data_IF_234302236873
#
_entry.id   IF_234302236873
#
_cell.length_a   1.000
_cell.length_b   1.000
_cell.length_c   1.000
_cell.angle_alpha   90.00
_cell.angle_beta   90.00
_cell.angle_gamma   90.00
#
_symmetry.space_group_name_H-M   'P 1'
#
loop_
_entity.id
_entity.type
_entity.pdbx_description
1 polymer ?
#
# COMPACT_ATOMS: atom_id res chain seq x y z
N UNK A 1 19.79 -4.02 8.49
CA UNK A 1 18.66 -3.35 9.48
C UNK A 1 18.23 -2.67 9.30
N UNK A 2 19.01 -0.84 8.79
CA UNK A 2 18.66 0.87 9.01
C UNK A 2 17.52 0.77 7.56
N UNK A 3 17.82 -0.26 6.55
CA UNK A 3 17.39 -0.19 5.13
C UNK A 3 15.74 -0.71 5.42
N UNK A 4 15.56 -1.84 5.65
CA UNK A 4 14.33 -2.29 5.76
C UNK A 4 13.71 -1.97 7.34
N UNK A 5 14.08 -0.99 8.12
CA UNK A 5 13.10 -0.32 8.64
C UNK A 5 12.93 1.16 8.17
N UNK A 6 13.61 1.45 7.09
CA UNK A 6 12.86 2.62 6.66
C UNK A 6 12.11 2.53 5.65
N UNK A 7 11.92 0.81 5.17
CA UNK A 7 11.06 0.77 4.05
C UNK A 7 9.51 0.04 4.62
N UNK A 8 9.70 -0.56 6.07
CA UNK A 8 8.48 -0.71 6.84
C UNK A 8 7.67 0.29 7.16
N UNK A 9 8.79 1.22 7.77
CA UNK A 9 8.12 2.40 8.21
C UNK A 9 7.55 3.13 6.81
N UNK A 10 8.00 3.35 6.26
CA UNK A 10 7.72 4.30 4.23
C UNK A 10 6.45 3.32 3.84
N UNK A 11 6.12 2.07 4.16
CA UNK A 11 5.26 1.22 4.10
C UNK A 11 4.01 1.33 5.25
N UNK A 12 4.18 1.98 6.17
CA UNK A 12 3.21 2.41 7.24
C UNK A 12 2.60 3.74 7.24
N UNK A 13 3.48 4.49 7.00
CA UNK A 13 3.02 5.83 6.44
C UNK A 13 2.51 6.14 4.99
N UNK A 14 3.38 5.25 3.85
CA UNK A 14 1.90 5.02 2.84
C UNK A 14 0.57 4.62 2.97
N UNK A 15 0.80 3.45 3.61
CA UNK A 15 -0.52 2.75 3.54
C UNK A 15 -1.50 3.59 4.71
N UNK A 16 -0.99 3.82 5.87
CA UNK A 16 -2.40 4.55 7.22
C UNK A 16 -2.15 5.77 6.71
N UNK A 17 -1.20 6.14 6.92
CA UNK A 17 -1.07 7.68 6.87
C UNK A 17 -1.41 8.57 6.03
N UNK A 18 -1.41 8.11 4.42
CA UNK A 18 -1.97 8.70 3.19
C UNK A 18 -3.33 8.43 3.03
N UNK A 19 -3.83 6.91 3.20
CA UNK A 19 -5.44 6.64 3.76
C UNK A 19 -6.09 7.25 4.50
N UNK A 20 -5.39 8.30 5.42
CA UNK A 20 -6.34 9.01 6.50
C UNK A 20 -5.43 10.30 6.12
N UNK A 21 -5.08 11.00 5.72
CA UNK A 21 -4.65 12.18 5.45
C UNK A 21 -6.06 12.88 5.76
N UNK A 22 -5.86 14.50 6.23
CA UNK A 22 -7.29 15.26 5.89
C UNK A 22 -6.90 16.23 4.80
N UNK A 23 -5.57 16.32 3.83
CA UNK A 23 -5.53 16.86 2.32
C UNK A 23 -6.52 16.01 1.50
N UNK A 24 -5.72 14.36 1.40
CA UNK A 24 -6.26 13.60 0.42
C UNK A 24 -7.96 13.39 0.90
N UNK A 25 -8.69 13.46 2.28
CA UNK A 25 -10.02 13.30 2.43
C UNK A 25 -10.50 14.82 2.27
N UNK A 26 -10.06 16.04 2.02
CA UNK A 26 -10.37 17.29 1.60
C UNK A 26 -10.74 17.31 -0.07
N UNK A 27 -9.81 16.68 -0.14
CA UNK A 27 -10.01 16.66 -2.23
C UNK A 27 -10.65 15.69 -2.75
N UNK A 28 -10.96 14.22 -1.39
CA UNK A 28 -11.83 13.22 -1.65
C UNK A 28 -13.27 13.46 -1.22
N UNK A 29 -13.61 15.02 -1.03
CA UNK A 29 -14.90 15.55 -0.25
C UNK A 29 -15.54 14.72 1.29
N UNK A 30 -14.08 15.07 1.23
CA UNK A 30 -15.03 14.33 3.13
C UNK A 30 -14.62 12.82 3.36
N UNK A 31 -14.71 11.81 2.06
CA UNK A 31 -14.57 10.55 2.12
C UNK A 31 -13.42 9.87 2.06
N UNK A 32 -13.29 9.02 3.16
CA UNK A 32 -12.15 8.07 3.01
C UNK A 32 -11.15 7.57 1.93
N UNK A 33 -10.12 7.62 1.92
CA UNK A 33 -9.67 6.87 0.51
C UNK A 33 -9.55 5.27 0.98
N UNK A 34 -9.58 4.47 1.62
CA UNK A 34 -9.95 3.17 2.28
C UNK A 34 -11.08 2.67 2.26
N UNK A 35 -12.26 3.14 2.49
CA UNK A 35 -13.83 2.74 2.22
C UNK A 35 -13.81 2.97 0.37
N UNK A 36 -13.20 4.15 -0.16
CA UNK A 36 -13.34 4.51 -1.67
C UNK A 36 -12.77 3.30 -2.36
N UNK A 37 -11.72 2.35 -1.94
CA UNK A 37 -10.89 1.56 -2.71
C UNK A 37 -11.69 0.31 -2.84
N UNK A 38 -12.65 0.00 -1.94
CA UNK A 38 -13.36 -0.81 -2.02
C UNK A 38 -14.66 -0.35 -2.87
N UNK A 39 -15.14 0.44 -3.22
CA UNK A 39 -16.33 0.96 -4.22
C UNK A 39 -15.65 0.95 -5.95
N UNK A 40 -14.75 1.89 -5.98
CA UNK A 40 -14.13 2.24 -7.66
C UNK A 40 -12.45 1.30 -7.40
N UNK A 41 -12.23 0.90 -8.33
CA UNK A 41 -10.65 0.58 -9.24
C UNK A 41 -9.97 1.72 -9.20
N UNK A 42 -10.82 2.52 -9.74
CA UNK A 42 -10.04 3.85 -9.73
C UNK A 42 -8.67 4.43 -9.05
N UNK A 43 -10.04 3.97 -7.48
CA UNK A 43 -8.86 4.57 -6.04
C UNK A 43 -8.20 3.23 -5.70
N UNK A 44 -8.06 2.43 -5.93
CA UNK A 44 -7.24 1.57 -5.70
C UNK A 44 -6.04 1.92 -6.36
N UNK A 45 -5.69 2.82 -7.90
CA UNK A 45 -5.18 3.36 -8.61
C UNK A 45 -4.50 4.25 -8.26
N UNK A 46 -5.47 5.08 -7.57
CA UNK A 46 -4.58 6.52 -6.88
C UNK A 46 -4.57 5.79 -5.30
N UNK A 47 -4.59 5.33 -4.53
CA UNK A 47 -4.07 4.85 -3.49
C UNK A 47 -2.55 3.77 -3.61
N UNK A 48 -2.40 3.02 -4.86
CA UNK A 48 -1.27 2.96 -4.79
C UNK A 48 0.10 3.65 -5.59
N UNK A 49 -0.82 4.87 -6.16
CA UNK A 49 0.07 5.96 -6.26
C UNK A 49 0.58 6.86 -5.70
N UNK A 50 -0.18 6.97 -4.91
CA UNK A 50 0.06 8.02 -3.08
C UNK A 50 0.90 6.36 -2.25
N UNK A 51 0.72 5.57 -2.24
CA UNK A 51 1.27 4.72 -1.71
C UNK A 51 3.01 4.37 -2.00
N UNK A 52 3.32 4.34 -3.42
CA UNK A 52 4.36 4.59 -3.94
C UNK A 52 5.43 5.71 -4.07
N UNK A 53 4.92 6.65 -3.67
CA UNK A 53 5.56 7.97 -3.64
C UNK A 53 6.24 7.96 -2.28
N UNK A 54 5.98 7.44 -1.23
CA UNK A 54 7.09 7.28 0.28
C UNK A 54 8.21 6.62 0.01
N UNK A 55 7.64 5.69 -0.65
CA UNK A 55 8.36 4.16 -1.08
C UNK A 55 9.98 3.96 -1.75
N UNK A 56 9.20 5.56 -3.00
CA UNK A 56 10.73 5.87 -4.02
C UNK A 56 10.96 6.37 -3.51
N UNK A 57 10.83 7.68 -2.71
CA UNK A 57 11.41 8.37 -2.05
C UNK A 57 12.60 7.75 -1.06
N UNK A 58 12.40 6.82 -0.29
CA UNK A 58 13.61 6.17 0.45
C UNK A 58 14.38 5.46 -0.51
N UNK A 59 13.69 4.74 -1.36
CA UNK A 59 14.94 4.07 -2.20
C UNK A 59 16.06 4.89 -3.08
N UNK A 60 15.47 5.58 -3.31
CA UNK A 60 15.92 7.11 -4.53
C UNK A 60 17.34 7.18 -3.26
N UNK A 61 16.28 8.02 -1.91
CA UNK A 61 17.30 8.31 -1.06
C UNK A 61 18.50 7.54 -0.13
N UNK A 62 18.13 6.03 -0.64
CA UNK A 62 19.02 4.81 0.06
C UNK A 62 20.39 4.61 -1.76
N UNK A 63 20.36 5.29 -2.51
CA UNK A 63 20.94 5.06 -3.57
C UNK A 63 20.37 3.20 -4.09
N UNK A 64 19.41 2.79 -4.30
CA UNK A 64 18.72 1.83 -4.48
C UNK A 64 17.79 1.55 -5.71
N UNK A 65 17.42 2.79 -5.66
CA UNK A 65 15.75 2.63 -6.67
C UNK A 65 16.19 2.39 -8.21
N UNK A 66 15.53 0.90 -8.71
CA UNK A 66 15.49 0.43 -9.73
C UNK A 66 14.03 0.61 -10.66
N UNK A 67 14.08 1.05 -12.23
CA UNK A 67 13.02 0.91 -12.40
C UNK A 67 12.15 -0.14 -12.04
N UNK A 68 12.70 -1.88 -12.64
CA UNK A 68 11.91 -2.85 -12.47
C UNK A 68 11.53 -2.94 -11.07
N UNK A 69 11.83 -2.21 -9.59
CA UNK A 69 11.95 -2.87 -8.65
C UNK A 69 10.71 -1.68 -8.13
N UNK A 70 10.86 -0.12 -8.62
CA UNK A 70 9.22 0.75 -8.62
C UNK A 70 8.26 -0.59 -9.39
N UNK A 71 8.35 -0.66 -11.00
CA UNK A 71 7.11 -1.72 -11.49
C UNK A 71 6.75 -2.73 -10.49
N UNK A 72 7.63 -3.15 -9.84
CA UNK A 72 7.28 -4.45 -8.89
C UNK A 72 6.13 -4.57 -8.23
N UNK A 73 7.10 -3.04 -7.00
CA UNK A 73 5.94 -2.61 -6.16
C UNK A 73 4.62 -2.42 -6.56
N UNK A 74 4.35 -1.39 -7.55
CA UNK A 74 3.22 -0.69 -8.19
C UNK A 74 2.24 -2.02 -8.19
N UNK A 75 2.68 -2.84 -9.49
CA UNK A 75 1.89 -3.92 -10.01
C UNK A 75 1.86 -5.04 -8.58
N UNK A 76 2.46 -5.27 -7.88
CA UNK A 76 2.37 -6.53 -6.73
C UNK A 76 1.06 -5.61 -5.93
N UNK A 77 1.45 -4.50 -5.45
CA UNK A 77 0.65 -3.75 -4.30
C UNK A 77 -0.80 -3.47 -4.55
N UNK A 78 -1.22 -3.13 -6.67
CA UNK A 78 -2.69 -2.84 -7.07
C UNK A 78 -3.47 -4.38 -7.09
N UNK A 79 -2.41 -5.43 -7.45
CA UNK A 79 -3.02 -6.69 -7.37
C UNK A 79 -3.19 -7.47 -5.68
N UNK A 80 -2.57 -7.36 -4.96
CA UNK A 80 -2.78 -7.35 -3.65
C UNK A 80 -4.21 -6.81 -3.01
N UNK A 81 -4.17 -5.72 -2.71
CA UNK A 81 -5.51 -4.97 -2.85
C UNK A 81 -6.49 -4.59 -3.28
N UNK A 82 -6.47 -5.15 -4.79
CA UNK A 82 -7.26 -5.50 -5.77
C UNK A 82 -8.14 -7.03 -5.24
N UNK A 83 -7.53 -7.94 -5.00
CA UNK A 83 -8.01 -9.37 -4.78
C UNK A 83 -8.93 -8.76 -3.56
N UNK A 84 -7.98 -8.52 -2.28
CA UNK A 84 -8.52 -8.11 -1.03
C UNK A 84 -9.44 -7.06 -1.35
N UNK A 85 -10.16 -6.28 -1.68
CA UNK A 85 -11.18 -5.23 -2.38
C UNK A 85 -12.26 -6.12 -2.95
N UNK A 86 -12.20 -6.88 -4.07
CA UNK A 86 -12.83 -6.91 -5.09
C UNK A 86 -13.16 -8.66 -4.91
N UNK A 87 -12.05 -9.84 -4.45
CA UNK A 87 -12.29 -10.74 -5.05
C UNK A 87 -12.41 -11.47 -3.34
N UNK A 88 -11.84 -11.09 -2.03
CA UNK A 88 -12.54 -11.55 -0.71
C UNK A 88 -13.54 -11.08 0.05
N UNK A 89 -14.35 -11.86 -0.16
CA UNK A 89 -15.70 -11.39 0.96
C UNK A 89 -15.15 -11.54 2.52
N UNK A 90 -15.44 -10.75 3.63
CA UNK A 90 -15.86 -10.77 4.63
C UNK A 90 -16.43 -9.58 5.23
N UNK A 91 -16.93 -9.64 6.35
CA UNK A 91 -17.37 -9.06 7.29
C UNK A 91 -16.75 -7.99 8.11
N UNK A 92 -16.77 -6.55 8.38
CA UNK A 92 -16.39 -5.67 9.31
C UNK A 92 -16.59 -6.09 10.37
N UNK A 93 -14.89 -5.73 11.07
CA UNK A 93 -14.50 -6.22 12.96
C UNK A 93 -15.10 -7.77 12.69
N UNK A 94 -15.42 -8.72 11.85
CA UNK A 94 -15.04 -9.91 12.07
C UNK A 94 -13.73 -10.92 12.44
N UNK A 95 -13.44 -11.77 12.96
CA UNK A 95 -12.03 -12.38 12.75
C UNK A 95 -11.22 -12.48 11.76
N UNK A 96 -12.26 -12.73 10.53
CA UNK A 96 -11.71 -13.00 9.10
C UNK A 96 -11.11 -11.41 8.72
N UNK A 97 -11.76 -10.61 8.62
CA UNK A 97 -11.65 -9.05 8.62
C UNK A 97 -9.81 -9.09 9.10
N UNK A 98 -9.82 -9.28 9.77
CA UNK A 98 -8.22 -9.37 10.95
C UNK A 98 -7.66 -10.39 9.85
N UNK A 99 -7.40 -11.36 10.08
CA UNK A 99 -6.93 -12.78 9.60
C UNK A 99 -6.36 -12.05 7.79
N UNK A 100 -7.31 -11.65 7.03
CA UNK A 100 -6.95 -10.96 5.83
C UNK A 100 -6.09 -9.39 5.84
N UNK A 101 -6.68 -8.91 6.47
CA UNK A 101 -5.72 -7.33 6.92
C UNK A 101 -4.37 -7.76 6.86
N UNK A 102 -3.77 -9.21 7.96
CA UNK A 102 -3.14 -9.28 8.61
C UNK A 102 -2.25 -10.21 7.09
N UNK A 103 -2.68 -11.26 6.70
CA UNK A 103 -1.98 -11.16 5.14
C UNK A 103 -1.56 -10.55 4.23
N UNK A 104 -2.76 -9.34 4.43
CA UNK A 104 -2.37 -8.36 3.03
C UNK A 104 -1.27 -7.49 3.70
N UNK A 105 -0.85 -7.20 4.90
CA UNK A 105 0.22 -6.44 5.49
C UNK A 105 1.66 -7.45 5.24
N UNK A 106 1.73 -8.77 5.93
CA UNK A 106 2.40 -10.05 5.10
C UNK A 106 3.31 -10.05 3.92
N UNK A 107 2.00 -9.96 2.68
CA UNK A 107 2.43 -9.63 1.02
C UNK A 107 2.92 -8.41 0.81
N UNK A 108 2.67 -7.23 1.42
CA UNK A 108 3.19 -5.99 1.14
C UNK A 108 4.81 -6.15 1.51
N UNK A 109 4.49 -6.47 2.65
CA UNK A 109 6.02 -6.33 3.33
C UNK A 109 7.02 -7.65 2.64
N UNK A 110 6.84 -8.65 2.32
CA UNK A 110 7.54 -9.32 1.26
C UNK A 110 7.81 -8.94 0.13
N UNK A 111 6.85 -8.38 -0.80
CA UNK A 111 7.72 -7.70 -2.06
C UNK A 111 8.45 -6.46 -1.87
N UNK A 112 8.72 -5.63 -0.95
CA UNK A 112 9.27 -4.66 -0.42
C UNK A 112 10.85 -5.74 0.37
N UNK A 113 10.94 -6.45 0.54
CA UNK A 113 12.12 -7.30 1.24
C UNK A 113 12.47 -8.28 -0.39
N UNK A 114 11.52 -8.50 -0.94
CA UNK A 114 12.08 -8.98 -2.65
C UNK A 114 12.54 -7.70 -3.15
N UNK A 115 12.22 -6.97 -3.58
CA UNK A 115 12.76 -5.62 -4.58
C UNK A 115 14.01 -4.93 -4.21
N UNK A 116 14.32 -5.46 -2.64
CA UNK A 116 15.37 -4.54 -1.82
C UNK A 116 16.49 -6.17 -1.75
N UNK A 117 16.12 -7.08 -2.16
CA UNK A 117 17.62 -8.20 -2.81
C UNK A 117 17.60 -8.36 -3.98
N UNK A 118 16.97 -7.80 -5.11
CA UNK A 118 17.28 -7.77 -6.47
C UNK A 118 18.13 -6.92 -6.92
#
# INVERSE_FOLDING_TARGET
MKLYIALVFSHIIGDIFMQRNSVIRKILRGRELWQLKRQSKLYIVLHVALYVLPVVLVLVYLNIFTLYGFAIVFISHFIIDYIKCYKIKYEFMSKKFFAVNIIDQFLHISILFTVVNI
#
